data_IF_324146841968
#
_entry.id   IF_324146841968
#
_cell.length_a   1.000
_cell.length_b   1.000
_cell.length_c   1.000
_cell.angle_alpha   90.00
_cell.angle_beta   90.00
_cell.angle_gamma   90.00
#
_symmetry.space_group_name_H-M   'P 1'
#
loop_
_entity.id
_entity.type
_entity.pdbx_description
1 polymer ?
#
# COMPACT_ATOMS: atom_id res chain seq x y z
N UNK A 1 -2.85 16.86 -4.45
CA UNK A 1 -2.50 17.13 -3.18
C UNK A 1 -1.05 17.44 -2.92
N UNK A 2 -0.16 17.21 -4.29
CA UNK A 2 1.17 17.10 -4.78
C UNK A 2 2.07 18.67 -3.93
N UNK A 3 0.97 19.53 -4.24
CA UNK A 3 1.15 20.78 -3.29
C UNK A 3 1.30 21.38 -2.03
N UNK A 4 0.30 20.20 -0.97
CA UNK A 4 0.04 20.45 0.43
C UNK A 4 0.65 18.82 1.16
N UNK A 5 1.69 18.11 0.34
CA UNK A 5 2.02 16.84 0.79
C UNK A 5 3.20 16.46 -0.13
N UNK A 6 4.07 17.12 0.84
CA UNK A 6 5.51 16.77 0.10
C UNK A 6 5.67 14.96 -0.05
N UNK A 7 6.31 14.60 -1.27
CA UNK A 7 6.86 13.19 -1.19
C UNK A 7 8.58 12.72 -0.92
N UNK A 8 8.76 12.04 -0.50
CA UNK A 8 10.18 11.21 -0.17
C UNK A 8 10.26 10.00 -0.89
N UNK A 9 11.13 9.56 -1.57
CA UNK A 9 11.03 8.18 -1.94
C UNK A 9 12.24 7.44 -1.73
N UNK A 10 12.29 6.47 -0.54
CA UNK A 10 13.34 5.19 -0.34
C UNK A 10 14.21 4.18 -1.16
N UNK A 11 15.08 4.38 -1.19
CA UNK A 11 16.06 3.35 -1.41
C UNK A 11 15.30 1.77 -1.92
N UNK A 12 15.12 1.47 -2.81
CA UNK A 12 14.24 0.06 -3.39
C UNK A 12 15.21 -1.48 -2.39
N UNK A 13 16.73 -0.65 -2.49
CA UNK A 13 17.46 -1.65 -1.40
C UNK A 13 17.12 -1.31 0.27
N UNK A 14 16.95 -2.34 0.76
CA UNK A 14 16.99 -2.41 2.32
C UNK A 14 18.05 -3.01 3.02
N UNK A 15 18.62 -2.15 3.98
CA UNK A 15 19.71 -3.13 4.93
C UNK A 15 18.82 -3.12 6.06
N UNK A 16 19.61 -3.68 7.61
CA UNK A 16 18.98 -4.08 8.79
C UNK A 16 18.16 -3.06 9.18
N UNK A 17 18.59 -2.14 8.87
CA UNK A 17 17.90 -0.16 9.28
C UNK A 17 16.62 -0.50 8.38
N UNK A 18 16.13 -0.89 7.14
CA UNK A 18 14.92 -0.81 6.72
C UNK A 18 15.03 -0.06 5.85
N UNK A 19 15.03 1.27 5.62
CA UNK A 19 14.26 2.31 4.47
C UNK A 19 15.50 3.02 5.03
N UNK A 20 16.10 3.65 3.38
CA UNK A 20 17.09 4.79 3.55
C UNK A 20 16.77 5.40 2.71
N UNK A 21 17.32 7.02 2.46
CA UNK A 21 16.90 7.66 1.29
C UNK A 21 18.63 8.23 0.34
N UNK A 22 19.22 6.81 0.15
CA UNK A 22 20.67 7.03 -0.60
C UNK A 22 20.49 7.60 -2.40
N UNK A 23 19.10 7.74 -2.49
CA UNK A 23 18.91 8.03 -3.83
C UNK A 23 19.25 9.57 -4.32
N UNK A 24 18.89 10.05 -3.68
CA UNK A 24 19.06 11.64 -2.90
C UNK A 24 20.18 12.51 -2.88
N UNK A 25 20.59 13.66 -2.60
CA UNK A 25 21.91 14.48 -2.87
C UNK A 25 22.54 14.58 -0.92
N UNK A 26 23.49 14.09 -0.97
CA UNK A 26 24.61 13.75 0.44
C UNK A 26 23.71 12.52 0.93
N UNK A 27 22.89 11.39 0.55
CA UNK A 27 22.08 10.49 0.90
C UNK A 27 20.97 10.73 2.22
N UNK A 28 20.24 11.37 1.61
CA UNK A 28 19.37 12.24 2.62
C UNK A 28 17.85 13.02 1.91
N UNK A 29 16.90 12.83 2.96
CA UNK A 29 15.72 12.76 2.51
C UNK A 29 15.62 14.78 2.44
N UNK A 30 15.47 15.26 1.08
CA UNK A 30 15.95 16.44 1.06
C UNK A 30 14.86 17.79 2.27
N UNK A 31 13.80 17.30 2.57
CA UNK A 31 13.05 17.80 3.42
C UNK A 31 13.16 17.54 4.93
N UNK A 32 13.36 16.18 5.63
CA UNK A 32 13.46 15.87 6.70
C UNK A 32 14.66 15.73 7.21
N UNK A 33 15.67 15.96 6.29
CA UNK A 33 17.42 15.90 6.71
C UNK A 33 18.14 14.42 6.83
N UNK A 34 16.79 13.48 7.11
CA UNK A 34 17.39 12.09 7.72
C UNK A 34 18.29 11.42 6.95
N UNK A 35 18.84 10.31 7.35
CA UNK A 35 19.30 8.76 6.50
C UNK A 35 18.60 7.78 6.30
N UNK A 36 17.26 7.49 7.42
CA UNK A 36 16.89 6.41 6.95
C UNK A 36 15.79 6.97 7.79
N UNK A 37 14.62 5.93 7.54
CA UNK A 37 13.18 6.67 8.16
C UNK A 37 12.91 6.19 9.29
N UNK A 38 13.38 5.33 9.87
CA UNK A 38 13.85 5.10 11.55
C UNK A 38 14.14 6.15 12.30
N UNK A 39 14.87 6.93 11.63
CA UNK A 39 14.84 8.12 12.63
C UNK A 39 13.70 9.07 12.88
N UNK A 40 12.75 9.20 12.44
CA UNK A 40 11.40 9.35 12.35
C UNK A 40 10.48 8.88 13.09
N UNK A 41 10.62 7.46 13.75
CA UNK A 41 10.30 6.83 14.47
C UNK A 41 10.69 7.08 15.71
N UNK A 42 12.24 6.97 15.61
CA UNK A 42 12.87 7.11 16.61
C UNK A 42 12.68 8.77 17.57
N UNK A 43 12.36 9.35 16.70
CA UNK A 43 11.41 10.61 17.14
C UNK A 43 10.83 10.89 17.59
N UNK A 44 9.47 10.19 17.25
CA UNK A 44 8.37 9.86 18.32
C UNK A 44 8.57 8.88 19.17
N UNK A 45 9.15 7.99 19.31
CA UNK A 45 8.81 7.21 20.31
C UNK A 45 10.31 6.33 20.17
N UNK A 46 11.30 6.05 21.18
CA UNK A 46 12.43 5.82 21.34
C UNK A 46 11.95 4.29 21.57
N UNK A 47 12.68 3.29 21.32
CA UNK A 47 12.46 1.94 21.02
C UNK A 47 11.29 1.31 20.53
N UNK A 48 10.78 1.92 19.49
CA UNK A 48 9.67 1.78 19.01
C UNK A 48 9.90 -0.36 18.14
N UNK A 49 8.94 -0.88 19.31
CA UNK A 49 8.67 -1.89 19.00
C UNK A 49 8.69 -2.56 17.73
N UNK A 50 7.85 -1.99 16.70
CA UNK A 50 7.70 -2.74 15.31
C UNK A 50 8.29 -2.29 14.82
N UNK A 51 8.25 -2.75 13.34
CA UNK A 51 9.23 -2.64 11.97
C UNK A 51 8.64 -1.08 11.39
N UNK A 52 9.78 -0.87 11.13
CA UNK A 52 10.22 0.43 10.26
C UNK A 52 9.33 0.33 8.80
N UNK A 53 8.16 0.79 9.06
CA UNK A 53 7.27 0.33 7.29
C UNK A 53 6.97 1.58 6.04
N UNK A 54 7.19 1.23 5.16
CA UNK A 54 6.12 2.43 3.96
C UNK A 54 4.97 1.90 3.46
N UNK A 55 3.45 2.94 3.47
CA UNK A 55 3.99 3.99 3.48
C UNK A 55 4.36 5.16 5.13
N UNK A 56 4.60 6.04 5.25
CA UNK A 56 4.53 6.97 6.63
C UNK A 56 4.71 8.26 6.13
N UNK A 57 3.53 9.26 6.99
CA UNK A 57 3.62 10.54 7.12
C UNK A 57 4.45 10.81 7.99
N UNK A 58 5.34 11.52 7.82
CA UNK A 58 6.19 12.28 8.99
C UNK A 58 5.58 13.99 9.05
N UNK A 59 5.55 14.29 10.42
CA UNK A 59 5.80 16.18 10.78
C UNK A 59 7.25 16.46 10.23
N UNK A 60 6.93 17.31 9.30
CA UNK A 60 7.97 17.63 8.76
C UNK A 60 8.53 19.10 10.32
N UNK A 61 7.99 19.47 10.72
CA UNK A 61 8.30 20.78 11.80
C UNK A 61 8.75 19.41 13.06
N UNK A 62 8.51 18.63 13.34
CA UNK A 62 9.18 18.06 14.50
C UNK A 62 9.62 16.97 14.41
N UNK A 63 9.74 16.19 12.87
CA UNK A 63 10.43 15.27 12.30
C UNK A 63 9.87 14.02 12.71
N UNK A 64 8.96 13.88 13.50
CA UNK A 64 8.12 12.81 14.07
C UNK A 64 7.36 12.13 13.22
N UNK A 65 7.21 10.82 13.21
CA UNK A 65 6.44 9.65 11.80
C UNK A 65 5.31 10.16 12.80
N UNK A 66 3.95 10.91 12.38
CA UNK A 66 2.70 10.73 12.24
C UNK A 66 1.55 9.43 12.14
N UNK A 67 1.57 8.70 11.35
CA UNK A 67 1.11 7.46 10.93
C UNK A 67 1.90 6.47 9.96
N UNK A 68 1.66 5.48 10.28
CA UNK A 68 1.79 4.30 8.98
C UNK A 68 0.69 3.28 8.52
N UNK A 69 -0.54 3.62 8.80
CA UNK A 69 -1.30 3.39 8.99
C UNK A 69 -2.05 2.91 7.36
N UNK A 70 -1.38 1.87 6.46
CA UNK A 70 -1.59 2.07 4.81
C UNK A 70 -2.88 2.11 4.48
N UNK A 71 -4.01 1.43 5.00
CA UNK A 71 -5.37 1.33 5.24
C UNK A 71 -6.05 2.54 5.41
N UNK A 72 -5.61 3.15 6.44
CA UNK A 72 -6.36 4.49 6.63
C UNK A 72 -5.94 5.83 6.16
N UNK A 73 -4.54 5.67 5.54
CA UNK A 73 -4.19 7.00 4.87
C UNK A 73 -4.09 7.02 3.64
N UNK A 74 -4.85 6.07 2.98
CA UNK A 74 -5.23 6.35 1.65
C UNK A 74 -7.35 6.90 1.83
N UNK A 75 -7.79 6.34 2.61
CA UNK A 75 -9.01 6.81 2.98
C UNK A 75 -9.08 8.44 3.31
N UNK A 76 -8.32 8.75 4.06
CA UNK A 76 -8.05 10.10 5.14
C UNK A 76 -7.38 11.12 4.06
N UNK A 77 -6.90 10.82 3.08
CA UNK A 77 -6.66 11.19 1.47
C UNK A 77 -7.75 11.78 1.26
N UNK A 78 -9.00 10.84 1.03
CA UNK A 78 -9.85 11.09 0.01
C UNK A 78 -11.03 11.82 0.94
N UNK A 79 -10.86 11.85 2.01
CA UNK A 79 -12.19 11.68 2.59
C UNK A 79 -11.99 13.53 3.80
N UNK A 80 -10.50 13.59 4.56
CA UNK A 80 -10.37 14.65 4.96
C UNK A 80 -9.93 15.76 4.45
N UNK A 81 -9.00 15.26 3.48
CA UNK A 81 -8.02 15.81 2.70
C UNK A 81 -9.17 16.65 1.63
N UNK A 82 -10.13 16.74 1.42
CA UNK A 82 -11.11 17.04 0.54
C UNK A 82 -11.02 18.77 0.16
N UNK A 83 -10.78 19.27 1.32
CA UNK A 83 -10.69 20.99 0.90
C UNK A 83 -9.69 21.29 0.04
N UNK A 84 -8.07 20.38 0.01
CA UNK A 84 -7.03 20.46 -0.60
C UNK A 84 -7.31 19.69 -2.26
N UNK A 85 -8.42 19.47 -2.31
CA UNK A 85 -8.50 18.47 -3.85
C UNK A 85 -8.04 19.22 -4.61
N UNK A 86 -7.73 19.22 -5.95
CA UNK A 86 -7.62 19.74 -7.25
C UNK A 86 -9.10 19.80 -7.49
N UNK A 87 -9.41 20.88 -8.71
CA UNK A 87 -10.80 20.72 -9.44
C UNK A 87 -11.18 19.32 -9.90
N UNK A 88 -11.84 18.41 -9.91
CA UNK A 88 -12.26 17.71 -10.92
C UNK A 88 -11.43 16.66 -10.46
N UNK A 89 -10.96 16.20 -9.34
CA UNK A 89 -10.57 14.64 -8.55
C UNK A 89 -11.80 14.05 -8.20
N UNK A 90 -11.88 13.18 -8.67
CA UNK A 90 -12.48 11.72 -8.90
C UNK A 90 -13.26 11.54 -7.21
N UNK A 91 -14.04 11.35 -6.57
CA UNK A 91 -14.40 10.35 -5.38
C UNK A 91 -14.05 9.18 -5.35
N UNK A 92 -12.79 8.32 -4.57
CA UNK A 92 -12.72 7.23 -4.55
C UNK A 92 -13.04 6.61 -3.95
N UNK A 93 -13.58 7.20 -2.55
CA UNK A 93 -14.34 6.24 -1.83
C UNK A 93 -16.33 6.89 -1.20
N UNK A 94 -16.79 6.58 -2.46
CA UNK A 94 -17.92 7.79 -2.09
C UNK A 94 -19.09 7.06 -1.57
N UNK A 95 -19.58 7.63 -0.21
CA UNK A 95 -20.45 7.14 0.74
C UNK A 95 -21.72 5.91 0.48
N UNK A 96 -22.56 6.25 -0.82
CA UNK A 96 -23.21 4.99 -1.13
C UNK A 96 -22.69 3.91 -1.74
N UNK A 97 -21.21 3.98 -2.31
CA UNK A 97 -20.34 2.49 -2.62
C UNK A 97 -19.72 1.77 -0.97
N UNK A 98 -19.64 2.90 -0.24
CA UNK A 98 -18.30 2.44 0.79
C UNK A 98 -18.88 1.13 1.31
N UNK A 99 -20.11 0.24 1.45
CA UNK A 99 -20.50 -0.86 2.08
C UNK A 99 -19.42 -2.19 1.11
N UNK A 100 -19.72 -1.98 -0.18
CA UNK A 100 -19.22 -2.70 -1.13
C UNK A 100 -17.58 -2.42 -1.19
N UNK A 101 -17.62 -1.25 -1.44
CA UNK A 101 -16.33 -1.39 -1.68
C UNK A 101 -14.88 -2.06 -0.45
N UNK A 102 -15.98 -1.82 0.78
CA UNK A 102 -15.33 -2.10 2.12
C UNK A 102 -15.20 -4.11 2.08
N UNK A 103 -15.76 -4.31 1.59
CA UNK A 103 -16.43 -5.82 1.47
C UNK A 103 -15.41 -6.31 0.64
N UNK A 104 -15.30 -5.54 -1.00
CA UNK A 104 -14.40 -5.68 -2.23
C UNK A 104 -12.62 -5.67 -1.60
N UNK A 105 -12.76 -4.74 -0.70
CA UNK A 105 -11.20 -4.44 0.00
C UNK A 105 -10.73 -5.65 0.79
N UNK A 106 -11.59 -5.92 1.68
CA UNK A 106 -11.24 -6.77 2.35
C UNK A 106 -10.48 -8.34 2.28
N UNK A 107 -11.53 -8.76 0.72
CA UNK A 107 -11.11 -9.75 0.14
C UNK A 107 -10.53 -9.88 -0.49
N UNK A 108 -9.88 -8.79 -1.59
CA UNK A 108 -8.35 -8.26 -2.22
C UNK A 108 -7.64 -8.41 -1.53
N UNK A 109 -7.55 -7.61 0.10
CA UNK A 109 -6.08 -7.53 1.01
C UNK A 109 -6.19 -9.24 1.14
N UNK A 110 -6.96 -9.66 2.00
CA UNK A 110 -6.73 -11.04 2.70
C UNK A 110 -6.53 -12.03 1.19
N UNK A 111 -6.66 -12.05 0.38
CA UNK A 111 -6.83 -13.35 -0.58
C UNK A 111 -5.67 -12.89 -2.11
N UNK A 112 -5.51 -11.71 -1.82
CA UNK A 112 -4.74 -11.21 -3.11
C UNK A 112 -3.89 -10.57 -2.34
N UNK A 113 -3.90 -9.06 -1.87
CA UNK A 113 -2.47 -8.00 -1.61
C UNK A 113 -1.65 -8.80 -0.48
N UNK A 114 -1.90 -9.78 0.30
CA UNK A 114 -1.42 -10.32 1.51
C UNK A 114 -1.44 -11.57 0.97
N UNK A 115 -1.93 -12.29 0.18
CA UNK A 115 -1.79 -13.52 -0.55
C UNK A 115 -0.69 -14.34 -1.12
N UNK A 116 0.09 -13.22 -2.14
CA UNK A 116 0.79 -13.14 -2.52
C UNK A 116 2.20 -13.46 -1.88
N UNK A 117 2.27 -12.31 -0.57
CA UNK A 117 2.99 -12.75 0.48
C UNK A 117 3.23 -14.06 1.03
N UNK A 118 1.66 -14.78 1.56
CA UNK A 118 1.58 -16.06 2.10
C UNK A 118 1.94 -17.00 1.33
N UNK A 119 2.29 -17.07 -0.08
CA UNK A 119 2.55 -17.76 -0.95
C UNK A 119 3.97 -17.74 -0.93
N UNK A 120 4.64 -16.59 -0.93
CA UNK A 120 6.27 -16.29 -1.02
C UNK A 120 6.99 -16.65 0.17
N UNK A 121 5.98 -16.66 1.38
CA UNK A 121 7.02 -16.38 2.71
C UNK A 121 6.34 -17.99 3.31
N UNK A 122 5.44 -18.57 2.56
CA UNK A 122 5.28 -19.82 3.22
C UNK A 122 6.45 -20.89 3.51
N UNK A 123 6.59 -21.56 5.08
CA UNK A 123 7.19 -22.06 5.37
C UNK A 123 7.13 -23.61 5.32
N UNK A 124 6.24 -24.17 5.04
CA UNK A 124 5.75 -25.17 4.31
C UNK A 124 4.89 -25.18 3.20
N UNK A 125 5.25 -26.57 2.52
CA UNK A 125 4.21 -26.89 1.16
C UNK A 125 2.84 -26.96 1.68
N UNK A 126 2.38 -27.63 2.50
CA UNK A 126 0.95 -26.51 2.88
C UNK A 126 0.47 -25.54 3.16
N UNK A 127 0.95 -24.65 3.59
CA UNK A 127 1.18 -22.92 3.69
C UNK A 127 1.03 -22.73 2.61
N UNK A 128 1.63 -23.11 1.71
CA UNK A 128 2.10 -22.57 0.10
C UNK A 128 0.94 -22.94 -0.59
N UNK A 129 0.43 -24.14 -0.57
CA UNK A 129 -0.82 -24.89 -1.12
C UNK A 129 -2.11 -24.09 -1.31
N UNK A 130 -2.36 -23.91 0.60
CA UNK A 130 -3.70 -23.36 0.86
C UNK A 130 -3.50 -21.72 0.57
N UNK A 131 -2.27 -21.03 0.56
CA UNK A 131 -2.24 -19.46 0.10
C UNK A 131 -2.24 -19.76 -1.08
N UNK A 132 -1.81 -20.51 -2.60
CA UNK A 132 -1.67 -20.68 -3.48
C UNK A 132 -3.63 -20.98 -4.10
N UNK A 133 -3.92 -21.51 -3.56
CA UNK A 133 -5.39 -22.28 -3.87
C UNK A 133 -6.32 -20.92 -3.71
N UNK A 134 -5.88 -20.22 -2.66
CA UNK A 134 -7.26 -18.72 -1.93
C UNK A 134 -7.09 -17.49 -3.01
N UNK A 135 -5.55 -17.58 -3.37
CA UNK A 135 -5.13 -16.32 -4.46
C UNK A 135 -5.74 -16.48 -5.33
N UNK A 136 -5.79 -17.90 -6.46
CA UNK A 136 -5.95 -18.23 -7.58
C UNK A 136 -7.35 -17.83 -7.61
N UNK A 137 -8.40 -18.47 -6.48
CA UNK A 137 -9.37 -18.79 -6.20
C UNK A 137 -10.52 -17.00 -6.02
N UNK A 138 -9.47 -16.45 -5.20
CA UNK A 138 -9.69 -14.78 -5.63
C UNK A 138 -10.07 -14.42 -7.00
N UNK A 139 -8.50 -14.80 -7.88
CA UNK A 139 -8.69 -13.59 -8.93
C UNK A 139 -9.27 -14.58 -9.57
N UNK A 140 -10.13 -15.74 -9.96
CA UNK A 140 -11.31 -16.25 -10.62
C UNK A 140 -12.35 -15.38 -10.20
N UNK A 141 -12.70 -14.93 -9.30
CA UNK A 141 -14.03 -14.03 -8.46
C UNK A 141 -13.53 -12.99 -9.11
N UNK A 142 -12.58 -11.88 -9.20
CA UNK A 142 -12.14 -10.45 -9.21
C UNK A 142 -12.52 -10.55 -11.10
N UNK A 143 -11.89 -11.73 -11.71
CA UNK A 143 -11.68 -12.06 -13.32
C UNK A 143 -13.01 -12.13 -13.87
N UNK A 144 -14.05 -12.97 -12.74
CA UNK A 144 -15.72 -13.44 -13.81
C UNK A 144 -16.33 -11.96 -13.03
N UNK A 145 -15.92 -11.08 -12.09
CA UNK A 145 -16.48 -9.87 -11.82
C UNK A 145 -16.34 -8.40 -13.09
N UNK A 146 -14.62 -8.62 -13.46
CA UNK A 146 -14.34 -8.15 -14.26
C UNK A 146 -14.96 -8.18 -16.25
N UNK A 147 -14.91 -9.27 -16.00
CA UNK A 147 -15.69 -9.77 -16.87
C UNK A 147 -17.22 -8.67 -18.15
N UNK A 148 -17.83 -8.47 -16.79
CA UNK A 148 -18.85 -7.62 -16.61
C UNK A 148 -18.71 -6.20 -16.64
N UNK A 149 -18.15 -5.69 -15.98
CA UNK A 149 -17.93 -4.54 -15.34
C UNK A 149 -16.41 -4.30 -15.54
N UNK A 150 -16.16 -2.81 -16.14
CA UNK A 150 -14.94 -2.03 -16.58
C UNK A 150 -14.07 -1.44 -14.94
N UNK A 151 -14.63 -1.82 -13.79
CA UNK A 151 -14.65 -1.50 -12.71
C UNK A 151 -14.55 -2.10 -11.08
N UNK A 152 -14.02 -2.77 -10.59
CA UNK A 152 -14.77 -3.22 -9.31
C UNK A 152 -15.60 -2.93 -8.70
N UNK A 153 -16.15 -1.50 -8.60
CA UNK A 153 -17.44 -1.29 -7.53
C UNK A 153 -17.81 -0.29 -8.36
N UNK A 154 -19.29 0.30 -8.63
CA UNK A 154 -19.79 1.17 -9.39
C UNK A 154 -19.50 1.26 -11.28
N UNK A 155 -19.10 2.19 -11.66
CA UNK A 155 -19.06 2.87 -12.78
C UNK A 155 -17.91 3.87 -12.95
N UNK A 156 -16.92 4.01 -11.98
CA UNK A 156 -15.87 4.43 -11.75
C UNK A 156 -14.98 3.73 -11.28
N UNK A 157 -13.28 4.85 -10.92
CA UNK A 157 -12.67 4.12 -10.40
C UNK A 157 -12.56 4.39 -8.97
N UNK A 158 -12.37 3.28 -8.37
CA UNK A 158 -12.65 3.69 -6.64
C UNK A 158 -11.49 3.39 -5.66
N UNK A 159 -10.98 3.47 -4.43
CA UNK A 159 -9.90 2.65 -3.68
C UNK A 159 -10.00 1.09 -3.53
N UNK A 160 -11.12 0.40 -3.95
CA UNK A 160 -10.74 -0.67 -4.36
C UNK A 160 -9.78 -1.54 -5.93
N UNK A 161 -9.85 -0.24 -7.02
CA UNK A 161 -9.30 -0.55 -7.90
C UNK A 161 -7.40 -0.49 -7.85
N UNK A 162 -7.30 0.88 -7.29
CA UNK A 162 -6.16 1.11 -6.80
C UNK A 162 -5.61 -0.08 -5.76
N UNK A 163 -6.68 -0.99 -4.91
CA UNK A 163 -5.40 -1.37 -3.95
C UNK A 163 -5.40 -3.13 -4.57
N UNK A 164 -6.03 -3.17 -5.66
CA UNK A 164 -6.02 -4.58 -6.70
C UNK A 164 -4.59 -3.91 -7.64
N UNK A 165 -5.08 -2.73 -8.41
CA UNK A 165 -4.10 -2.43 -8.98
C UNK A 165 -2.37 -2.44 -8.65
N UNK A 166 -2.37 -2.00 -7.43
CA UNK A 166 -0.45 -2.38 -7.38
C UNK A 166 0.03 -3.78 -6.81
N UNK A 167 -1.02 -4.66 -6.59
CA UNK A 167 -0.41 -6.28 -6.95
C UNK A 167 -0.13 -6.99 -8.21
N UNK A 168 -1.26 -6.25 -8.66
CA UNK A 168 -1.13 -7.02 -10.41
C UNK A 168 0.15 -6.30 -11.47
N UNK A 169 0.26 -5.20 -10.67
CA UNK A 169 1.34 -4.48 -11.81
C UNK A 169 2.43 -5.45 -11.06
N UNK A 170 2.68 -5.71 -10.14
CA UNK A 170 3.79 -6.61 -9.77
C UNK A 170 3.74 -8.29 -9.87
N UNK A 171 2.77 -8.57 -10.32
CA UNK A 171 2.20 -9.65 -10.76
C UNK A 171 3.64 -10.46 -11.17
N UNK A 172 3.88 -10.69 -12.46
CA UNK A 172 4.72 -11.16 -13.65
C UNK A 172 6.01 -10.99 -13.37
N UNK A 173 6.22 -9.99 -12.78
CA UNK A 173 7.80 -9.11 -12.97
C UNK A 173 8.51 -9.62 -11.35
N UNK A 174 7.39 -10.32 -10.60
CA UNK A 174 7.86 -10.91 -9.19
C UNK A 174 7.33 -11.60 -8.53
N UNK A 175 6.16 -11.96 -8.56
CA UNK A 175 5.03 -12.76 -7.40
C UNK A 175 5.02 -13.98 -8.45
N UNK A 176 4.83 -14.31 -9.47
CA UNK A 176 4.64 -14.94 -10.53
C UNK A 176 6.24 -16.08 -10.32
N UNK A 177 7.40 -15.54 -10.29
CA UNK A 177 8.19 -15.84 -10.01
C UNK A 177 8.87 -16.20 -8.87
N UNK A 178 9.18 -15.22 -7.90
CA UNK A 178 9.66 -14.61 -6.95
C UNK A 178 9.28 -15.57 -5.80
N UNK A 179 7.44 -15.13 -5.93
CA UNK A 179 6.72 -15.78 -4.88
C UNK A 179 6.20 -16.91 -4.77
N UNK A 180 6.40 -17.83 -6.45
CA UNK A 180 6.12 -18.82 -6.42
C UNK A 180 4.39 -18.69 -6.84
N UNK A 181 3.83 -18.05 -7.29
CA UNK A 181 2.02 -17.58 -7.27
C UNK A 181 2.04 -18.07 -9.20
N UNK A 182 2.41 -19.73 -9.12
CA UNK A 182 2.55 -20.28 -10.45
C UNK A 182 2.20 -21.59 -10.29
#
# INVERSE_FOLDING_TARGET
LEDALSLAVADPIQDDRSWRFTLDPDGKDPVLGIRHLSEAYDARERDYPGGVSVPAIVDVPSGQLVTNDYQQITLDLATEWTALHRPGAPDLYPVPLRPEIDEVMEGIYRDINNGVYKCGFASSQQEYEEAYAALFARLDQVSARLAERRYLVGDTITEADIRLFTTLVRFDPVYHGHFKCN
#
